data_IF_699940177108
#
_entry.id   IF_699940177108
#
_cell.length_a   1.000
_cell.length_b   1.000
_cell.length_c   1.000
_cell.angle_alpha   90.00
_cell.angle_beta   90.00
_cell.angle_gamma   90.00
#
_symmetry.space_group_name_H-M   'P 1'
#
loop_
_entity.id
_entity.type
_entity.pdbx_description
1 polymer ?
#
# COMPACT_ATOMS: atom_id res chain seq x y z
N UNK A 1 14.29 5.62 10.27
CA UNK A 1 13.60 4.77 10.85
C UNK A 1 12.22 5.34 11.18
N UNK A 2 12.08 6.17 11.75
CA UNK A 2 10.96 6.64 13.11
C UNK A 2 10.32 8.08 12.05
N UNK A 3 11.09 8.81 11.01
CA UNK A 3 10.56 9.73 10.47
C UNK A 3 9.47 8.74 8.78
N UNK A 4 10.52 7.99 8.81
CA UNK A 4 9.26 7.56 7.29
C UNK A 4 8.29 6.08 8.00
N UNK A 5 8.10 5.60 8.82
CA UNK A 5 7.18 4.92 10.15
C UNK A 5 6.44 6.20 10.06
N UNK A 6 6.33 7.49 10.80
CA UNK A 6 5.84 8.64 10.77
C UNK A 6 4.68 8.92 9.35
N UNK A 7 6.30 8.99 8.48
CA UNK A 7 5.41 9.41 7.18
C UNK A 7 3.82 8.28 6.43
N UNK A 8 4.54 7.40 6.63
CA UNK A 8 3.62 6.54 6.55
C UNK A 8 2.32 6.57 7.17
N UNK A 9 2.05 6.56 8.12
CA UNK A 9 1.31 6.47 9.19
C UNK A 9 0.53 7.94 9.18
N UNK A 10 1.22 9.33 8.63
CA UNK A 10 0.40 10.06 8.25
C UNK A 10 0.13 10.29 7.25
N UNK A 11 1.08 9.92 6.33
CA UNK A 11 0.60 10.26 4.34
C UNK A 11 -0.09 9.17 3.61
N UNK A 12 0.11 7.68 3.97
CA UNK A 12 0.02 7.18 2.85
C UNK A 12 -1.28 6.15 3.34
N UNK A 13 -0.99 5.90 4.75
CA UNK A 13 -2.16 4.94 5.59
C UNK A 13 -3.44 5.36 5.46
N UNK A 14 -3.63 6.49 6.35
CA UNK A 14 -4.64 7.45 5.95
C UNK A 14 -5.76 7.79 4.45
N UNK A 15 -5.15 7.75 3.49
CA UNK A 15 -4.89 8.04 2.28
C UNK A 15 -5.57 6.56 1.32
N UNK A 16 -4.86 5.65 1.75
CA UNK A 16 -5.25 3.90 1.39
C UNK A 16 -6.26 3.69 1.93
N UNK A 17 -7.03 3.71 3.44
CA UNK A 17 -7.75 3.70 4.22
C UNK A 17 -8.94 4.52 3.99
N UNK A 18 -9.03 5.72 2.63
CA UNK A 18 -9.86 6.44 2.22
C UNK A 18 -10.73 5.89 1.38
N UNK A 19 -9.94 4.69 0.43
CA UNK A 19 -10.57 3.68 -0.56
C UNK A 19 -11.61 2.78 -0.13
N UNK A 20 -11.57 2.74 1.10
CA UNK A 20 -12.78 1.44 1.58
C UNK A 20 -14.05 1.28 1.61
N UNK A 21 -14.48 2.41 1.57
CA UNK A 21 -15.93 2.90 0.80
C UNK A 21 -16.05 2.74 -0.62
N UNK A 22 -15.11 2.83 -1.68
CA UNK A 22 -15.07 3.23 -2.74
C UNK A 22 -15.13 1.27 -3.39
N UNK A 23 -14.50 0.20 -2.77
CA UNK A 23 -14.42 -0.85 -2.60
C UNK A 23 -15.84 -1.44 -3.23
N UNK A 24 -16.86 -0.85 -2.87
CA UNK A 24 -18.14 -1.05 -2.60
C UNK A 24 -18.58 -0.32 -3.77
N UNK A 25 -19.24 -1.27 -5.28
CA UNK A 25 -19.94 -0.22 -6.54
C UNK A 25 -20.45 0.43 -6.52
N UNK A 26 -21.79 0.56 -5.52
CA UNK A 26 -22.96 1.84 -5.50
C UNK A 26 -22.15 2.25 -4.45
N UNK A 27 -21.43 2.64 -3.60
CA UNK A 27 -20.75 3.72 -3.11
C UNK A 27 -19.43 4.71 -3.94
N UNK A 28 -19.04 4.26 -5.07
CA UNK A 28 -17.80 4.99 -6.22
C UNK A 28 -18.22 6.24 -6.34
N UNK A 29 -17.34 7.09 -6.13
CA UNK A 29 -17.17 8.45 -6.28
C UNK A 29 -16.01 8.11 -7.09
N UNK A 30 -16.01 8.89 -8.72
CA UNK A 30 -14.67 9.05 -9.84
C UNK A 30 -13.88 10.61 -8.94
N UNK A 31 -15.01 11.50 -8.90
CA UNK A 31 -13.85 12.42 -8.30
C UNK A 31 -12.55 11.88 -7.29
N UNK A 32 -13.58 11.47 -5.73
CA UNK A 32 -12.87 11.10 -4.73
C UNK A 32 -11.66 10.51 -5.12
N UNK A 33 -11.72 9.26 -6.03
CA UNK A 33 -10.98 8.33 -6.61
C UNK A 33 -9.62 8.88 -7.36
N UNK A 34 -10.29 9.64 -8.42
CA UNK A 34 -9.50 10.39 -9.02
C UNK A 34 -8.33 11.66 -8.58
N UNK A 35 -9.02 12.16 -7.09
CA UNK A 35 -8.08 13.29 -6.59
C UNK A 35 -7.02 12.53 -5.49
N UNK A 36 -7.74 11.45 -4.90
CA UNK A 36 -6.97 10.24 -3.79
C UNK A 36 -5.59 9.83 -4.84
N UNK A 37 -6.13 9.27 -5.77
CA UNK A 37 -5.01 8.21 -7.24
C UNK A 37 -3.58 9.50 -7.67
N UNK A 38 -3.60 11.14 -7.51
CA UNK A 38 -3.26 12.32 -7.68
C UNK A 38 -2.14 12.20 -6.09
N UNK A 39 -3.10 12.87 -5.37
CA UNK A 39 -2.64 12.70 -3.92
C UNK A 39 -1.44 11.53 -3.77
N UNK A 40 -2.19 10.21 -3.75
CA UNK A 40 -0.83 8.89 -3.33
C UNK A 40 0.30 8.81 -4.21
N UNK A 41 0.03 8.86 -5.69
CA UNK A 41 1.33 9.18 -6.37
C UNK A 41 1.84 10.17 -6.12
N UNK A 42 1.85 11.23 -5.92
CA UNK A 42 2.67 12.15 -4.86
C UNK A 42 3.15 11.56 -3.49
N UNK A 43 2.41 11.20 -2.66
CA UNK A 43 2.78 10.71 -1.67
C UNK A 43 4.08 9.00 -1.83
N UNK A 44 3.84 7.99 -2.60
CA UNK A 44 4.53 7.74 -3.18
C UNK A 44 5.84 8.08 -3.97
N UNK A 45 5.91 9.39 -4.68
CA UNK A 45 7.04 9.94 -5.44
C UNK A 45 7.63 10.65 -4.21
N UNK A 46 7.16 11.33 -3.16
CA UNK A 46 7.64 12.04 -1.51
C UNK A 46 8.16 10.78 -1.06
N UNK A 47 7.59 9.61 -0.94
CA UNK A 47 8.69 8.50 -0.20
C UNK A 47 9.50 7.94 -1.05
N UNK A 48 9.64 7.74 -2.23
CA UNK A 48 10.90 7.11 -2.80
C UNK A 48 12.15 8.45 -2.80
N UNK A 49 11.46 10.27 -2.79
CA UNK A 49 12.80 11.07 -2.81
C UNK A 49 12.92 11.20 -1.14
N UNK A 50 12.82 10.59 -0.32
CA UNK A 50 13.40 10.91 1.19
C UNK A 50 13.55 9.08 1.49
N UNK A 51 13.45 8.17 0.79
CA UNK A 51 13.72 6.89 1.61
C UNK A 51 15.01 6.00 0.24
N UNK A 52 16.00 5.73 0.75
CA UNK A 52 16.32 4.81 0.05
C UNK A 52 16.44 3.30 0.30
N UNK A 53 15.73 2.58 0.07
CA UNK A 53 15.54 1.03 0.99
C UNK A 53 16.75 0.29 0.15
N UNK A 54 17.07 -0.46 0.61
CA UNK A 54 18.28 -1.32 0.28
C UNK A 54 18.84 -2.80 1.33
N UNK A 55 18.37 -4.10 1.09
CA UNK A 55 16.90 -4.44 0.56
C UNK A 55 15.60 -3.46 1.10
N UNK A 56 15.56 -3.58 2.49
CA UNK A 56 14.35 -3.13 3.10
C UNK A 56 14.78 -1.71 3.65
N UNK A 57 13.68 -1.10 4.35
CA UNK A 57 13.61 0.11 4.63
C UNK A 57 14.82 1.58 5.44
N UNK A 58 15.37 0.07 6.27
CA UNK A 58 16.48 0.72 6.87
C UNK A 58 17.95 -0.34 7.17
N UNK A 59 18.22 -1.19 5.90
CA UNK A 59 19.27 -1.65 5.30
C UNK A 59 18.71 -3.28 5.37
N UNK A 60 19.35 -4.46 5.56
CA UNK A 60 19.16 -6.43 5.49
C UNK A 60 17.72 -6.71 6.34
N UNK A 61 17.79 -5.51 7.84
CA UNK A 61 16.82 -6.25 8.86
C UNK A 61 15.64 -5.50 8.64
N UNK A 62 15.06 -6.53 9.17
CA UNK A 62 13.40 -6.28 8.74
C UNK A 62 12.94 -4.91 10.21
N UNK A 63 12.47 -3.94 10.00
CA UNK A 63 12.46 -3.03 11.09
C UNK A 63 10.85 -2.54 11.10
N UNK A 64 10.71 -1.83 12.46
CA UNK A 64 9.37 -1.34 12.44
C UNK A 64 9.00 -0.19 11.38
N UNK A 65 9.85 0.57 10.52
CA UNK A 65 9.55 1.49 9.41
C UNK A 65 9.43 0.57 7.91
N UNK A 66 9.08 -0.78 8.53
CA UNK A 66 8.87 -1.60 7.30
C UNK A 66 7.21 -2.66 7.24
N UNK A 67 7.17 -2.81 9.25
CA UNK A 67 5.57 -3.33 8.82
C UNK A 67 4.66 -2.57 8.38
N UNK A 68 4.10 -1.49 8.58
CA UNK A 68 3.08 -0.83 7.76
C UNK A 68 3.05 -0.88 6.28
N UNK A 69 4.06 -0.67 5.41
CA UNK A 69 3.97 -0.91 4.21
C UNK A 69 3.90 -2.27 3.62
N UNK A 70 3.85 -3.73 4.40
CA UNK A 70 3.23 -4.63 3.67
C UNK A 70 1.70 -4.85 3.72
N UNK A 71 1.10 -3.79 4.40
CA UNK A 71 -0.62 -3.93 4.74
C UNK A 71 -0.81 -2.68 3.53
N UNK A 72 -0.01 -1.51 3.29
CA UNK A 72 -0.37 -0.51 2.24
C UNK A 72 -0.15 -1.21 1.15
N UNK A 73 0.82 -2.01 0.81
CA UNK A 73 1.25 -2.29 -0.90
C UNK A 73 0.13 -3.66 -1.06
N UNK A 74 -0.15 -3.90 -0.05
CA UNK A 74 -1.04 -5.05 -0.71
C UNK A 74 -2.63 -4.48 -0.90
N UNK A 75 -3.17 -3.43 -0.18
CA UNK A 75 -4.11 -2.95 -0.50
C UNK A 75 -4.02 -1.86 -1.57
N UNK A 76 -2.89 -1.29 -2.09
CA UNK A 76 -2.82 -0.49 -3.70
C UNK A 76 -2.79 -1.29 -4.27
N UNK A 77 -2.02 -2.43 -4.52
CA UNK A 77 -2.54 -3.80 -5.47
C UNK A 77 -3.59 -4.16 -5.52
N UNK A 78 -4.81 -4.38 -4.55
CA UNK A 78 -5.90 -4.77 -4.78
C UNK A 78 -7.03 -3.93 -5.34
N UNK A 79 -6.66 -2.10 -4.95
CA UNK A 79 -7.25 -1.53 -5.36
C UNK A 79 -6.83 -0.95 -6.89
N UNK A 80 -5.41 -1.08 -6.97
CA UNK A 80 -5.65 -1.14 -8.95
C UNK A 80 -5.94 -2.26 -9.66
N UNK A 81 -6.34 -3.35 -9.01
CA UNK A 81 -7.06 -4.89 -9.77
C UNK A 81 -8.87 -4.43 -9.70
N UNK A 82 -9.34 -3.39 -8.91
CA UNK A 82 -10.73 -3.83 -8.38
C UNK A 82 -11.26 -2.16 -8.95
N UNK A 83 -10.44 -0.92 -9.13
CA UNK A 83 -10.63 0.62 -9.38
C UNK A 83 -10.15 0.97 -10.35
N UNK A 84 -8.95 0.34 -11.35
CA UNK A 84 -7.67 0.19 -12.68
C UNK A 84 -7.70 1.65 -11.48
N UNK A 85 -6.89 1.46 -10.41
CA UNK A 85 -6.40 3.05 -9.74
C UNK A 85 -5.06 3.43 -10.51
N UNK A 86 -4.76 4.73 -11.32
CA UNK A 86 -4.22 4.96 -11.48
C UNK A 86 -2.61 5.43 -11.24
N UNK A 87 -1.91 4.47 -10.06
CA UNK A 87 -0.79 4.76 -9.21
C UNK A 87 -0.15 3.70 -9.54
N UNK A 88 1.43 4.43 -9.37
CA UNK A 88 2.79 3.29 -9.82
C UNK A 88 3.77 3.57 -8.61
N UNK A 89 4.29 2.44 -8.22
CA UNK A 89 5.01 2.67 -7.64
C UNK A 89 6.59 2.61 -7.95
N UNK A 90 6.88 3.76 -7.41
CA UNK A 90 8.38 4.14 -8.20
C UNK A 90 9.05 3.46 -8.07
N UNK A 91 10.09 3.06 -9.14
CA UNK A 91 11.40 1.59 -9.37
C UNK A 91 11.72 1.13 -7.74
N UNK A 92 12.55 2.03 -7.10
CA UNK A 92 12.98 1.95 -5.90
C UNK A 92 11.84 1.41 -4.74
N UNK A 93 10.55 2.04 -4.64
CA UNK A 93 9.63 1.21 -4.01
C UNK A 93 8.91 0.00 -4.27
N UNK A 94 9.13 -0.41 -5.62
CA UNK A 94 8.64 -1.57 -6.25
C UNK A 94 9.69 -2.20 -5.93
N UNK A 95 11.05 -2.60 -6.11
CA UNK A 95 11.96 -3.50 -5.49
C UNK A 95 11.94 -3.64 -3.91
N UNK A 96 11.43 -2.34 -3.58
CA UNK A 96 11.52 -2.52 -2.38
C UNK A 96 10.71 -3.34 -1.44
N UNK A 97 9.17 -3.33 -2.30
CA UNK A 97 8.27 -3.94 -2.02
C UNK A 97 8.22 -5.28 -1.97
N UNK A 98 9.27 -6.15 -3.02
CA UNK A 98 9.48 -6.91 -3.89
C UNK A 98 10.10 -7.79 -2.54
N UNK A 99 11.18 -7.15 -2.37
CA UNK A 99 12.44 -7.61 -1.18
C UNK A 99 11.37 -7.87 0.41
N UNK A 100 10.31 -6.85 0.65
CA UNK A 100 9.85 -6.51 1.79
C UNK A 100 8.63 -8.25 2.05
N UNK A 101 7.75 -7.97 0.70
CA UNK A 101 6.94 -9.69 0.71
C UNK A 101 7.59 -10.79 0.41
N UNK A 102 9.13 -10.53 0.30
CA UNK A 102 9.41 -11.86 -0.29
C UNK A 102 10.49 -12.46 1.29
N UNK A 103 10.53 -11.25 2.34
CA UNK A 103 11.23 -11.60 3.10
C UNK A 103 10.39 -12.98 4.15
N UNK A 104 11.38 -14.00 4.98
CA UNK A 104 11.20 -15.22 5.52
C UNK A 104 9.80 -14.93 6.58
N UNK A 105 10.24 -13.72 7.49
CA UNK A 105 9.21 -13.45 8.47
C UNK A 105 8.23 -12.89 8.22
N UNK A 106 7.90 -11.95 6.92
CA UNK A 106 7.22 -11.33 6.47
C UNK A 106 6.03 -12.28 5.29
N UNK A 107 6.47 -13.53 4.93
CA UNK A 107 5.80 -14.19 3.74
C UNK A 107 4.48 -14.88 4.22
N UNK A 108 5.02 -15.79 4.85
CA UNK A 108 4.04 -15.99 5.89
C UNK A 108 2.83 -15.19 6.23
N UNK A 109 2.72 -13.85 7.34
CA UNK A 109 1.84 -13.59 7.80
C UNK A 109 0.98 -12.34 5.81
N UNK A 110 2.00 -12.27 5.31
CA UNK A 110 1.50 -11.70 4.14
C UNK A 110 0.52 -12.43 2.91
N UNK A 111 0.91 -13.72 2.81
CA UNK A 111 -0.14 -14.76 2.49
C UNK A 111 -1.02 -14.84 2.84
N UNK A 112 -1.36 -14.55 4.19
CA UNK A 112 -2.38 -15.20 4.96
C UNK A 112 -3.40 -13.59 5.20
N UNK A 113 -2.96 -12.49 5.36
CA UNK A 113 -3.22 -11.36 4.87
C UNK A 113 -4.03 -11.10 3.59
N UNK A 114 -3.37 -11.46 2.72
CA UNK A 114 -3.73 -11.12 0.97
C UNK A 114 -5.00 -11.94 0.73
N UNK A 115 -5.29 -13.29 1.71
CA UNK A 115 -6.20 -14.03 1.21
C UNK A 115 -7.61 -13.56 2.40
N UNK A 116 -7.08 -12.95 3.39
CA UNK A 116 -7.99 -11.99 3.91
C UNK A 116 -9.11 -11.05 3.51
N UNK A 117 -8.02 -10.04 2.89
CA UNK A 117 -8.01 -8.93 2.64
C UNK A 117 -8.99 -9.34 0.67
N UNK A 118 -8.80 -10.44 0.13
CA UNK A 118 -9.37 -11.01 -0.74
C UNK A 118 -10.84 -11.05 -0.55
N UNK A 119 -10.90 -11.90 0.66
CA UNK A 119 -12.19 -12.03 0.78
C UNK A 119 -13.40 -10.97 1.13
N UNK A 120 -12.65 -10.30 1.71
CA UNK A 120 -13.32 -8.90 2.20
C UNK A 120 -13.84 -8.38 0.89
N UNK A 121 -12.53 -8.44 -0.04
CA UNK A 121 -13.36 -6.75 -1.08
C UNK A 121 -14.06 -8.20 -2.03
N UNK A 122 -14.16 -9.16 -2.14
CA UNK A 122 -14.95 -10.09 -3.11
C UNK A 122 -16.67 -9.95 -2.15
N UNK A 123 -16.57 -10.23 -0.41
CA UNK A 123 -17.98 -9.63 0.04
C UNK A 123 -18.70 -8.07 -0.05
N UNK A 124 -17.82 -7.04 -0.31
CA UNK A 124 -17.47 -5.55 -0.31
C UNK A 124 -17.90 -5.34 -1.92
N UNK A 125 -17.74 -5.94 -2.90
CA UNK A 125 -18.21 -6.03 -4.49
C UNK A 125 -19.39 -6.67 -4.72
N UNK A 126 -20.03 -7.59 -3.85
CA UNK A 126 -21.13 -8.22 -4.41
C UNK A 126 -22.14 -7.24 -3.15
N UNK A 127 -22.05 -6.31 -2.30
CA UNK A 127 -22.92 -5.56 -1.57
C UNK A 127 -23.11 -4.42 -2.14
#
# INVERSE_FOLDING_TARGET
AREISRFHDTRIEPLVRSYFSQVTPANRDAALIAANAALLQTRLDDLAAIAAPAPLMTGDNLAIADCGFVASFTIIALLQDILDLPVTLPPAIATYRESLLAHPDVAGEYARYRAVLDEWAATKLNA
#
